data_IF_321819379441
#
_entry.id   IF_321819379441
#
_cell.length_a   1.000
_cell.length_b   1.000
_cell.length_c   1.000
_cell.angle_alpha   90.00
_cell.angle_beta   90.00
_cell.angle_gamma   90.00
#
_symmetry.space_group_name_H-M   'P 1'
#
loop_
_entity.id
_entity.type
_entity.pdbx_description
1 polymer ?
#
# COMPACT_ATOMS: atom_id res chain seq x y z
N UNK A 1 46.13 -36.54 -8.06
CA UNK A 1 45.04 -36.79 -7.07
C UNK A 1 44.70 -35.65 -7.11
N UNK A 2 43.46 -34.43 -8.05
CA UNK A 2 43.27 -33.06 -7.73
C UNK A 2 41.75 -33.52 -7.37
N UNK A 3 41.47 -32.27 -6.18
CA UNK A 3 40.10 -32.31 -5.97
C UNK A 3 39.07 -31.70 -7.06
N UNK A 4 38.13 -32.56 -6.92
CA UNK A 4 36.88 -31.48 -8.11
C UNK A 4 36.25 -30.65 -6.49
N UNK A 5 36.54 -29.61 -7.23
CA UNK A 5 35.32 -28.65 -6.65
C UNK A 5 33.83 -28.64 -6.98
N UNK A 6 33.07 -29.42 -5.92
CA UNK A 6 31.45 -29.06 -6.50
C UNK A 6 31.15 -27.89 -6.36
N UNK A 7 31.38 -26.99 -7.55
CA UNK A 7 29.85 -25.48 -7.72
C UNK A 7 28.64 -26.31 -7.58
N UNK A 8 28.30 -25.89 -6.62
CA UNK A 8 26.56 -26.22 -6.09
C UNK A 8 26.96 -24.54 -5.42
N UNK A 9 25.78 -23.91 -5.50
CA UNK A 9 24.66 -23.98 -4.91
C UNK A 9 23.80 -22.51 -5.41
N UNK A 10 22.44 -23.04 -5.58
CA UNK A 10 21.10 -22.15 -5.80
C UNK A 10 21.17 -20.66 -6.82
N UNK A 11 20.14 -20.98 -7.64
CA UNK A 11 19.44 -19.67 -8.22
C UNK A 11 18.20 -19.71 -7.81
N UNK A 12 18.17 -19.20 -6.76
CA UNK A 12 16.73 -18.86 -6.28
C UNK A 12 16.68 -18.09 -5.06
N UNK A 13 17.16 -17.10 -5.80
CA UNK A 13 16.96 -15.83 -4.84
C UNK A 13 16.21 -14.76 -5.41
N UNK A 14 15.39 -14.98 -6.17
CA UNK A 14 15.36 -13.94 -7.26
C UNK A 14 13.91 -13.28 -7.12
N UNK A 15 13.21 -13.31 -5.68
CA UNK A 15 11.97 -12.74 -6.19
C UNK A 15 11.36 -12.18 -4.28
N UNK A 16 12.15 -12.94 -3.59
CA UNK A 16 12.48 -12.04 -2.49
C UNK A 16 12.55 -10.80 -2.28
N UNK A 17 13.74 -10.63 -2.90
CA UNK A 17 14.41 -9.59 -2.67
C UNK A 17 13.65 -7.82 -3.03
N UNK A 18 13.28 -9.08 -4.42
CA UNK A 18 12.36 -7.51 -5.32
C UNK A 18 11.25 -6.31 -4.06
N UNK A 19 10.63 -7.54 -3.22
CA UNK A 19 9.27 -7.59 -2.62
C UNK A 19 9.80 -6.47 -1.24
N UNK A 20 11.37 -6.76 -0.97
CA UNK A 20 11.38 -6.51 0.11
C UNK A 20 12.33 -4.81 0.03
N UNK A 21 12.46 -4.80 -1.32
CA UNK A 21 13.05 -3.34 -1.83
C UNK A 21 11.80 -2.30 -1.81
N UNK A 22 10.60 -3.12 -2.47
CA UNK A 22 9.46 -1.96 -2.81
C UNK A 22 9.00 -1.68 -1.26
N UNK A 23 8.62 -2.88 -0.14
CA UNK A 23 8.52 -1.86 0.79
C UNK A 23 9.56 -0.83 1.43
N UNK A 24 10.59 -0.63 1.21
CA UNK A 24 11.53 0.59 1.35
C UNK A 24 10.77 1.77 0.26
N UNK A 25 10.49 1.59 -0.56
CA UNK A 25 10.34 2.54 -1.51
C UNK A 25 9.26 3.64 -0.54
N UNK A 26 9.15 4.82 -0.52
CA UNK A 26 8.57 6.13 -0.73
C UNK A 26 7.46 6.66 -1.74
N UNK A 27 6.60 6.89 -1.68
CA UNK A 27 5.95 7.64 -2.26
C UNK A 27 6.18 9.51 -2.20
N UNK A 28 6.53 9.99 -2.63
CA UNK A 28 6.54 11.70 -2.26
C UNK A 28 4.96 11.97 -3.11
N UNK A 29 4.54 13.09 -2.28
CA UNK A 29 3.33 13.53 -2.42
C UNK A 29 3.26 13.80 -4.04
N UNK A 30 4.33 14.66 -4.58
CA UNK A 30 3.98 14.76 -6.11
C UNK A 30 3.52 13.12 -7.21
N UNK A 31 4.08 12.36 -6.29
CA UNK A 31 3.92 11.30 -7.39
C UNK A 31 2.95 10.11 -7.17
N UNK A 32 1.87 10.37 -6.47
CA UNK A 32 0.67 9.70 -5.96
C UNK A 32 -0.41 9.39 -7.45
N UNK A 33 -0.61 10.82 -8.07
CA UNK A 33 -1.60 10.64 -9.39
C UNK A 33 -0.96 10.13 -10.11
N UNK A 34 0.36 10.07 -10.74
CA UNK A 34 1.03 9.07 -11.26
C UNK A 34 1.17 7.51 -11.09
N UNK A 35 1.30 7.29 -9.45
CA UNK A 35 0.79 5.98 -9.24
C UNK A 35 -0.13 5.47 -9.36
N UNK A 36 -1.44 6.42 -9.06
CA UNK A 36 -2.69 5.98 -9.16
C UNK A 36 -3.23 5.72 -10.41
N UNK A 37 -3.29 6.81 -11.49
CA UNK A 37 -3.23 6.39 -12.98
C UNK A 37 -2.67 5.43 -13.62
N UNK A 38 -1.57 4.47 -13.17
CA UNK A 38 -1.04 3.45 -13.58
C UNK A 38 -1.76 1.95 -13.12
N UNK A 39 -2.70 2.33 -12.27
CA UNK A 39 -3.18 0.83 -11.84
C UNK A 39 -5.00 1.65 -12.23
N UNK A 40 -5.23 2.32 -12.46
CA UNK A 40 -6.98 2.79 -12.37
C UNK A 40 -6.48 4.29 -13.60
N UNK A 41 -6.57 3.66 -14.52
CA UNK A 41 -6.56 5.15 -16.31
C UNK A 41 -7.75 5.55 -15.85
N UNK A 42 -7.37 6.86 -15.99
CA UNK A 42 -9.52 8.09 -16.06
C UNK A 42 -9.76 8.14 -14.65
N UNK A 43 -9.51 7.51 -13.83
CA UNK A 43 -9.76 7.94 -12.32
C UNK A 43 -8.28 8.77 -11.62
N UNK A 44 -9.53 9.94 -11.62
CA UNK A 44 -8.59 10.98 -10.97
C UNK A 44 -8.81 11.56 -8.92
N UNK A 45 -7.32 11.62 -8.78
CA UNK A 45 -7.13 12.08 -7.71
C UNK A 45 -7.54 13.30 -7.01
N UNK A 46 -8.52 13.51 -6.24
CA UNK A 46 -8.98 14.87 -5.70
C UNK A 46 -8.41 15.18 -4.62
N UNK A 47 -8.37 14.59 -3.74
CA UNK A 47 -7.01 14.84 -2.26
C UNK A 47 -6.30 13.85 -2.11
N UNK A 48 -5.16 14.04 -1.57
CA UNK A 48 -4.26 12.63 -0.68
C UNK A 48 -3.66 13.13 0.32
N UNK A 49 -3.14 12.02 1.00
CA UNK A 49 -2.72 12.43 2.21
C UNK A 49 -1.49 10.90 1.96
N UNK A 50 -0.19 11.06 2.05
CA UNK A 50 0.37 10.38 2.09
C UNK A 50 1.17 9.51 3.96
N UNK A 51 1.13 8.80 4.25
CA UNK A 51 1.63 8.57 5.83
C UNK A 51 3.05 9.18 5.46
N UNK A 52 3.11 9.15 7.10
CA UNK A 52 4.29 10.20 7.71
C UNK A 52 5.64 9.25 7.58
N UNK A 53 5.82 7.85 7.28
CA UNK A 53 6.45 7.07 6.50
C UNK A 53 6.87 7.22 5.47
N UNK A 54 5.53 7.26 4.15
CA UNK A 54 5.93 7.73 2.99
C UNK A 54 5.35 6.69 2.50
N UNK A 55 5.41 5.15 2.86
CA UNK A 55 5.11 4.00 2.49
C UNK A 55 3.79 3.90 2.11
N UNK A 56 2.42 4.53 2.42
CA UNK A 56 1.40 4.46 1.96
C UNK A 56 0.62 5.74 1.66
N UNK A 57 -0.33 5.94 0.68
CA UNK A 57 -1.19 7.13 0.90
C UNK A 57 -2.48 6.56 0.56
N UNK A 58 -3.81 7.52 1.21
CA UNK A 58 -4.64 7.61 1.30
C UNK A 58 -4.94 8.69 0.16
N UNK A 59 -5.84 8.29 -1.11
CA UNK A 59 -6.32 9.38 -1.89
C UNK A 59 -7.89 9.08 -2.11
N UNK A 60 -8.36 10.32 -2.38
CA UNK A 60 -10.03 10.59 -2.84
C UNK A 60 -9.78 10.61 -4.01
N UNK A 61 -11.21 9.90 -4.76
CA UNK A 61 -10.85 10.61 -6.07
C UNK A 61 -12.54 10.33 -6.74
N UNK A 62 -12.69 10.35 -8.10
CA UNK A 62 -14.17 10.70 -8.38
C UNK A 62 -14.71 9.82 -8.16
N UNK A 63 -14.87 8.24 -7.74
CA UNK A 63 -15.40 7.71 -7.27
C UNK A 63 -15.51 6.75 -6.14
N UNK A 64 -14.73 7.63 -5.25
CA UNK A 64 -14.77 7.20 -3.77
C UNK A 64 -13.36 6.94 -3.46
N UNK A 65 -12.54 6.67 -2.17
CA UNK A 65 -11.65 6.48 -2.02
C UNK A 65 -10.61 5.16 -1.94
N UNK A 66 -9.45 5.41 -2.01
CA UNK A 66 -8.28 4.73 -2.22
C UNK A 66 -7.08 4.43 -1.58
N UNK A 67 -6.18 3.47 -1.91
CA UNK A 67 -5.24 2.89 -1.14
C UNK A 67 -3.97 3.36 -2.03
N UNK A 68 -3.10 3.93 -2.11
CA UNK A 68 -1.46 3.07 -2.29
C UNK A 68 -0.82 2.52 -1.21
N UNK A 69 -0.17 1.58 -1.61
CA UNK A 69 0.84 0.46 -1.01
C UNK A 69 1.91 0.11 -1.32
N UNK A 70 2.91 -0.26 -0.53
CA UNK A 70 4.11 -0.43 -0.66
C UNK A 70 5.16 0.43 -2.12
N UNK A 71 4.75 1.64 -0.79
CA UNK A 71 5.71 2.83 -1.81
C UNK A 71 5.27 3.13 -3.25
N UNK A 72 3.72 2.75 -4.01
CA UNK A 72 2.87 2.68 -4.63
C UNK A 72 2.93 1.98 -5.65
N UNK A 73 3.54 1.10 -5.50
CA UNK A 73 3.60 -0.39 -6.59
C UNK A 73 2.18 -0.87 -6.00
N UNK A 74 1.38 -1.06 -5.40
CA UNK A 74 0.16 -1.44 -5.36
C UNK A 74 -1.18 -0.11 -5.03
N UNK A 75 -2.49 -0.68 -5.83
CA UNK A 75 -3.58 0.28 -5.61
C UNK A 75 -4.59 0.02 -5.41
N UNK A 76 -5.41 -0.11 -4.21
CA UNK A 76 -6.82 -0.23 -4.39
C UNK A 76 -7.81 0.70 -3.77
N UNK A 77 -8.70 0.39 -4.34
CA UNK A 77 -10.23 0.84 -3.77
C UNK A 77 -10.67 0.36 -3.06
N UNK A 78 -11.04 1.68 -1.81
CA UNK A 78 -11.92 0.61 -0.54
C UNK A 78 -13.07 1.48 -0.18
N UNK A 79 -13.92 1.58 -1.81
CA UNK A 79 -15.31 1.92 -1.25
C UNK A 79 -16.03 0.66 -0.47
N UNK A 80 -17.47 1.37 0.17
CA UNK A 80 -18.05 0.38 1.24
C UNK A 80 -17.07 -0.32 2.26
N UNK A 81 -16.13 0.07 3.12
CA UNK A 81 -15.24 -0.55 4.17
C UNK A 81 -15.89 -0.26 5.67
N UNK A 82 -15.20 -0.86 6.49
CA UNK A 82 -15.11 -0.56 7.82
C UNK A 82 -13.73 -0.53 8.04
N UNK A 83 -13.14 0.45 9.43
CA UNK A 83 -12.10 0.94 9.58
C UNK A 83 -11.75 0.86 11.03
N UNK A 84 -11.32 -0.40 11.19
CA UNK A 84 -10.60 -0.62 12.72
C UNK A 84 -9.40 -0.35 13.28
N UNK A 85 -9.10 0.96 14.43
CA UNK A 85 -7.88 1.34 14.53
C UNK A 85 -7.31 -0.35 15.30
N UNK A 86 -6.16 -0.37 15.22
CA UNK A 86 -5.21 -1.04 15.66
C UNK A 86 -4.05 -0.58 15.86
N UNK A 87 -3.29 -1.07 17.14
CA UNK A 87 -2.35 -0.58 17.28
C UNK A 87 -1.00 -1.00 16.11
N UNK A 88 -0.33 0.79 15.70
CA UNK A 88 0.21 0.51 14.83
C UNK A 88 -0.16 0.77 13.48
N UNK A 89 -1.20 1.11 13.27
CA UNK A 89 -2.27 1.29 12.01
C UNK A 89 -3.39 1.30 11.69
N UNK A 90 -4.13 0.95 10.74
CA UNK A 90 -5.57 0.07 10.83
C UNK A 90 -5.64 -0.48 9.98
N UNK A 91 -6.64 -1.53 10.21
CA UNK A 91 -7.68 -2.62 9.38
C UNK A 91 -8.43 -2.15 8.38
N UNK A 92 -8.59 -2.51 7.49
CA UNK A 92 -9.90 -1.97 6.67
C UNK A 92 -10.49 -3.09 6.08
N UNK A 93 -11.77 -3.44 6.04
CA UNK A 93 -12.58 -4.68 6.06
C UNK A 93 -13.55 -3.98 5.29
N UNK A 94 -13.47 -5.09 4.33
CA UNK A 94 -14.68 -4.90 2.93
C UNK A 94 -15.74 -5.41 3.77
N UNK A 95 -17.15 -4.75 3.28
CA UNK A 95 -18.36 -5.14 3.17
C UNK A 95 -18.75 -5.93 2.04
N UNK A 96 -17.92 -6.87 1.02
CA UNK A 96 -18.47 -7.43 0.54
C UNK A 96 -18.24 -9.31 0.87
N UNK A 97 -17.52 -9.28 1.76
CA UNK A 97 -17.98 -10.53 2.17
C UNK A 97 -16.51 -11.35 2.03
N UNK A 98 -15.69 -11.35 0.92
CA UNK A 98 -15.15 -12.39 -0.14
C UNK A 98 -13.55 -11.64 0.14
N UNK A 99 -13.54 -10.67 0.13
CA UNK A 99 -12.02 -9.26 -0.02
C UNK A 99 -11.08 -9.49 1.27
N UNK A 100 -10.00 -9.48 1.24
CA UNK A 100 -9.47 -10.24 2.57
C UNK A 100 -9.27 -8.77 3.13
N UNK A 101 -9.08 -8.45 4.48
CA UNK A 101 -8.95 -7.33 4.90
C UNK A 101 -7.96 -6.33 4.91
N UNK A 102 -7.27 -6.01 4.70
CA UNK A 102 -5.98 -5.05 4.70
C UNK A 102 -5.52 -4.02 5.34
N UNK A 103 -4.58 -4.57 6.43
CA UNK A 103 -4.20 -3.97 7.16
C UNK A 103 -2.22 -2.94 6.70
N UNK A 104 -2.87 -1.42 7.19
CA UNK A 104 -2.31 -0.62 6.77
C UNK A 104 -1.42 -0.43 8.18
N UNK A 105 0.07 -0.52 7.69
CA UNK A 105 1.01 0.04 9.00
C UNK A 105 0.92 1.71 8.80
N UNK A 106 0.61 2.55 10.10
CA UNK A 106 0.50 4.03 9.83
C UNK A 106 1.23 4.33 11.06
N UNK A 107 1.81 5.41 11.25
CA UNK A 107 2.18 6.01 12.85
C UNK A 107 1.67 6.21 13.23
N UNK A 108 1.82 6.21 14.88
CA UNK A 108 0.97 7.33 15.56
C UNK A 108 0.83 9.11 15.34
N UNK A 109 -0.73 8.89 15.19
CA UNK A 109 -1.53 10.36 14.60
C UNK A 109 -2.51 9.86 13.45
N UNK A 110 -1.51 9.21 11.85
CA UNK A 110 -2.14 9.52 11.12
C UNK A 110 -3.16 7.90 10.83
N UNK A 111 -3.81 7.10 11.70
CA UNK A 111 -4.04 6.47 12.24
C UNK A 111 -5.55 7.07 12.21
N UNK A 112 -6.17 8.00 13.36
CA UNK A 112 -6.93 9.00 13.19
C UNK A 112 -7.32 10.11 12.54
N UNK A 113 -6.95 10.68 12.15
CA UNK A 113 -6.87 11.47 10.86
C UNK A 113 -7.39 10.67 9.74
N UNK A 114 -6.87 9.51 9.09
CA UNK A 114 -7.25 8.47 8.10
C UNK A 114 -8.74 7.67 8.39
N UNK A 115 -8.96 7.54 9.60
CA UNK A 115 -9.84 6.98 9.77
C UNK A 115 -11.09 8.13 9.65
N UNK A 116 -11.25 9.23 10.44
CA UNK A 116 -12.41 10.31 10.13
C UNK A 116 -12.42 10.40 8.81
N UNK A 117 -11.14 10.77 7.74
CA UNK A 117 -11.17 10.82 6.15
C UNK A 117 -12.18 9.94 5.48
N UNK A 118 -11.88 8.03 6.39
CA UNK A 118 -12.62 7.34 6.00
C UNK A 118 -13.80 7.65 6.20
N UNK A 119 -13.98 7.77 7.69
CA UNK A 119 -15.73 7.32 7.80
C UNK A 119 -16.95 8.84 7.93
N UNK A 120 -15.77 9.98 7.71
CA UNK A 120 -16.39 11.16 7.12
C UNK A 120 -16.89 11.73 5.96
N UNK A 121 -16.74 10.29 5.09
CA UNK A 121 -17.38 10.65 3.58
C UNK A 121 -19.00 10.67 2.97
#
# INVERSE_FOLDING_TARGET
MLPVVPIAIAAFGGVSGLRLLMRRRRIAAEDVERHWAATFPGDHVTDKVVAMDGRTALVATDWGAGLLCHGGAEACRIDDTEVDQVPGGLTIRFRDGITAPITVALPSGDAAAWTDRIEGR
#
